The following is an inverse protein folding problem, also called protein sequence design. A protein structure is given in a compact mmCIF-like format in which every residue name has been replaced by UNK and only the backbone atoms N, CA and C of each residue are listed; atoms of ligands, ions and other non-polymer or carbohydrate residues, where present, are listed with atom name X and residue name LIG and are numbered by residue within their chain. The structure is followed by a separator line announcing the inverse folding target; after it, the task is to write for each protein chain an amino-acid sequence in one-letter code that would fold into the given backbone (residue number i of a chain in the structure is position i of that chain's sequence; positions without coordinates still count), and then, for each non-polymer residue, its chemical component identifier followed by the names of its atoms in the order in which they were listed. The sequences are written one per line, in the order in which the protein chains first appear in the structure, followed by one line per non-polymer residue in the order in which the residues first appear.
data_IF_906565814087
#
_entry.id   IF_906565814087
#
_cell.length_a   1.000
_cell.length_b   1.000
_cell.length_c   1.000
_cell.angle_alpha   90.00
_cell.angle_beta   90.00
_cell.angle_gamma   90.00
#
_symmetry.space_group_name_H-M   'P 1'
#
loop_
_entity.id
_entity.type
_entity.pdbx_description
1 polymer ?
#
# COMPACT_ATOMS: atom_id res chain seq x y z
N UNK A 1 8.61 -7.70 26.63
CA UNK A 1 9.14 -8.00 25.86
C UNK A 1 8.73 -8.67 24.47
N UNK A 2 8.92 -7.76 23.62
CA UNK A 2 8.50 -7.80 22.08
C UNK A 2 8.14 -9.71 21.85
N UNK A 3 7.22 -10.09 21.79
CA UNK A 3 6.44 -11.56 21.26
C UNK A 3 7.03 -11.28 19.93
N UNK A 4 7.16 -10.55 19.02
CA UNK A 4 7.20 -10.25 17.49
C UNK A 4 8.64 -9.47 17.16
N UNK A 5 9.72 -10.41 18.31
CA UNK A 5 10.92 -9.58 18.12
C UNK A 5 11.87 -10.92 16.85
N UNK A 6 11.61 -10.44 16.08
CA UNK A 6 12.20 -10.71 14.56
C UNK A 6 13.29 -9.91 13.87
N UNK A 7 13.89 -10.00 14.03
CA UNK A 7 15.34 -9.43 13.07
C UNK A 7 14.45 -8.75 11.85
N UNK A 8 14.91 -7.39 11.99
CA UNK A 8 13.79 -6.68 10.71
C UNK A 8 14.64 -6.86 9.40
N UNK A 9 13.29 -6.74 8.82
CA UNK A 9 14.28 -6.89 6.76
C UNK A 9 14.15 -5.54 6.63
N UNK A 10 15.08 -5.36 5.96
CA UNK A 10 15.90 -3.96 5.34
C UNK A 10 15.09 -3.50 4.31
N UNK A 11 14.90 -2.22 3.84
CA UNK A 11 14.67 -1.86 2.55
C UNK A 11 15.64 -0.24 2.80
N UNK A 12 16.39 -0.06 1.71
CA UNK A 12 17.02 1.23 1.58
C UNK A 12 16.11 1.91 0.58
N UNK A 13 16.01 3.26 0.53
CA UNK A 13 15.31 4.26 -0.19
C UNK A 13 16.05 5.20 -0.66
N UNK A 14 15.87 5.87 -1.76
CA UNK A 14 16.95 6.94 -2.21
C UNK A 14 15.78 7.59 -2.17
N UNK A 15 16.70 9.26 -1.61
CA UNK A 15 15.07 10.55 -1.91
C UNK A 15 15.49 11.13 -3.07
N UNK A 16 14.37 11.17 -3.82
CA UNK A 16 13.64 11.60 -5.21
C UNK A 16 13.12 13.09 -4.79
N UNK A 17 13.81 13.82 -3.13
CA UNK A 17 13.01 14.79 -3.00
C UNK A 17 13.89 15.51 -1.69
N UNK A 18 13.73 16.59 -1.68
CA UNK A 18 14.74 17.07 -0.44
C UNK A 18 14.08 16.71 1.30
N UNK A 19 12.81 16.58 1.17
CA UNK A 19 11.68 16.39 1.98
C UNK A 19 10.90 15.19 2.14
N UNK A 20 11.46 14.11 1.46
CA UNK A 20 10.97 13.32 1.24
C UNK A 20 11.09 12.51 2.89
N UNK A 21 10.52 11.68 3.52
CA UNK A 21 10.05 11.15 4.60
C UNK A 21 9.67 9.79 4.61
N UNK A 22 10.44 8.73 5.68
CA UNK A 22 10.46 7.48 5.24
C UNK A 22 9.24 7.07 5.96
N UNK A 23 8.74 5.92 5.54
CA UNK A 23 7.78 5.05 5.60
C UNK A 23 7.67 4.91 7.13
N UNK A 24 6.74 5.07 7.94
CA UNK A 24 6.92 4.96 9.27
C UNK A 24 5.54 4.46 9.62
N UNK A 25 5.41 3.64 11.02
CA UNK A 25 4.33 3.48 11.78
C UNK A 25 4.35 3.86 13.64
N UNK A 26 3.18 4.02 13.97
CA UNK A 26 3.53 3.84 15.60
C UNK A 26 3.62 3.00 16.07
N UNK A 27 2.76 2.27 15.67
CA UNK A 27 2.96 0.77 16.99
C UNK A 27 3.74 -0.21 16.27
N UNK A 28 4.57 -0.74 17.12
CA UNK A 28 5.27 -2.56 16.62
C UNK A 28 4.36 -3.21 15.86
N UNK A 29 3.08 -3.10 16.46
CA UNK A 29 1.99 -4.25 15.82
C UNK A 29 1.00 -3.75 14.77
N UNK A 30 1.46 -2.48 14.37
CA UNK A 30 0.33 -1.88 12.95
C UNK A 30 1.29 -2.34 11.93
N UNK A 31 0.15 -2.30 11.01
CA UNK A 31 0.60 -3.70 9.53
C UNK A 31 1.40 -2.53 8.43
N UNK A 32 1.15 -1.01 8.07
CA UNK A 32 1.05 -0.35 7.22
C UNK A 32 1.86 0.61 7.87
N UNK A 33 2.88 1.47 7.29
CA UNK A 33 3.59 2.47 7.59
C UNK A 33 3.17 3.38 6.22
N UNK A 34 3.32 4.41 6.92
CA UNK A 34 2.81 5.73 6.75
C UNK A 34 3.56 6.02 5.41
N UNK A 35 2.85 6.97 4.30
CA UNK A 35 3.45 7.63 3.33
C UNK A 35 3.17 8.83 3.18
N UNK A 36 3.70 9.81 3.40
CA UNK A 36 3.96 11.29 2.91
C UNK A 36 3.98 12.21 1.81
N UNK A 37 2.85 13.01 1.78
CA UNK A 37 3.46 13.87 0.61
C UNK A 37 4.24 14.98 1.20
N UNK A 38 5.04 14.99 0.09
CA UNK A 38 6.08 16.22 -0.26
C UNK A 38 5.62 17.37 -0.65
N UNK A 39 4.36 17.60 -0.92
CA UNK A 39 4.11 18.53 -1.93
C UNK A 39 2.47 19.03 -1.27
N UNK A 40 1.79 20.18 -1.51
CA UNK A 40 0.70 20.38 -1.43
C UNK A 40 -0.20 19.81 -2.98
N UNK A 41 -1.15 19.28 -2.80
CA UNK A 41 -1.63 18.96 -4.07
C UNK A 41 -3.15 19.12 -4.02
N UNK A 42 -4.11 19.69 -5.13
CA UNK A 42 -5.84 19.52 -4.95
C UNK A 42 -5.88 18.38 -5.30
N UNK A 43 -6.65 17.13 -4.80
CA UNK A 43 -7.83 16.13 -5.56
C UNK A 43 -9.44 17.11 -5.86
N UNK A 44 -9.61 17.04 -7.32
CA UNK A 44 -10.62 17.60 -7.51
C UNK A 44 -12.06 17.05 -7.19
N UNK A 45 -13.01 17.57 -6.87
CA UNK A 45 -14.23 16.38 -6.14
C UNK A 45 -14.86 15.58 -7.45
N UNK A 46 -15.04 14.66 -7.44
CA UNK A 46 -15.55 13.18 -8.08
C UNK A 46 -14.19 13.07 -9.39
N UNK A 47 -12.97 13.37 -9.09
CA UNK A 47 -11.83 13.35 -9.73
C UNK A 47 -10.37 12.61 -8.67
N UNK A 48 -9.42 12.61 -9.46
CA UNK A 48 -8.00 12.05 -8.88
C UNK A 48 -7.19 12.92 -9.73
N UNK A 49 -6.06 12.68 -8.63
CA UNK A 49 -4.61 13.15 -8.95
C UNK A 49 -3.26 12.36 -8.00
N UNK A 50 -1.94 12.66 -8.79
CA UNK A 50 -0.97 11.77 -8.16
C UNK A 50 -0.33 12.23 -7.26
N UNK A 51 -0.06 12.24 -6.19
CA UNK A 51 0.79 12.71 -4.36
C UNK A 51 1.75 11.93 -4.76
N UNK A 52 3.10 12.62 -4.67
CA UNK A 52 4.82 12.51 -5.04
C UNK A 52 4.93 12.57 -3.25
N UNK A 53 5.49 10.63 -2.63
CA UNK A 53 5.87 10.81 -1.69
C UNK A 53 7.68 11.49 -1.72
N UNK A 54 8.44 11.59 -2.63
CA UNK A 54 9.54 11.79 -2.88
C UNK A 54 10.72 10.59 -2.60
N UNK A 55 9.88 9.41 -2.64
CA UNK A 55 10.78 7.86 -2.07
C UNK A 55 10.85 7.16 -3.33
N UNK A 56 11.94 6.26 -3.62
CA UNK A 56 12.21 5.26 -4.34
C UNK A 56 13.26 4.47 -3.44
N UNK A 57 12.65 3.38 -4.15
CA UNK A 57 13.38 1.79 -3.39
C UNK A 57 15.03 1.55 -4.20
N UNK A 58 15.94 1.56 -3.65
CA UNK A 58 17.24 1.07 -3.67
C UNK A 58 17.48 -0.17 -4.31
N UNK A 59 17.28 -1.05 -2.83
CA UNK A 59 17.31 -2.04 -2.31
C UNK A 59 16.49 -2.81 -1.69
N UNK A 60 16.40 -4.28 -1.42
CA UNK A 60 15.83 -5.03 -0.36
C UNK A 60 17.05 -5.91 0.27
N UNK A 61 16.71 -6.50 1.29
CA UNK A 61 17.65 -7.65 1.57
C UNK A 61 17.32 -8.68 1.37
N UNK A 62 16.06 -8.95 0.91
CA UNK A 62 15.34 -10.01 0.30
C UNK A 62 14.23 -9.98 -0.43
N UNK A 63 13.56 -10.98 -1.27
CA UNK A 63 12.41 -10.48 -2.40
C UNK A 63 11.56 -10.07 -1.31
N UNK A 64 10.63 -9.06 -1.85
CA UNK A 64 9.66 -8.42 -0.85
C UNK A 64 8.92 -8.08 -2.12
N UNK A 65 7.67 -7.53 -1.48
CA UNK A 65 6.46 -6.81 -2.50
C UNK A 65 5.69 -6.22 -1.88
N UNK A 66 5.00 -4.90 -2.45
CA UNK A 66 4.31 -4.05 -1.12
C UNK A 66 2.94 -3.38 -2.24
N UNK A 67 2.29 -3.40 -1.02
CA UNK A 67 0.89 -2.94 -1.43
C UNK A 67 0.76 -1.62 -0.51
N UNK A 68 0.08 -0.79 -1.89
CA UNK A 68 -0.55 0.84 -1.27
C UNK A 68 -1.71 0.88 -1.14
N UNK A 69 -1.87 0.77 0.36
CA UNK A 69 -2.93 0.70 1.03
C UNK A 69 -3.95 1.92 1.68
N UNK A 70 -5.17 1.98 2.00
CA UNK A 70 -6.33 3.43 1.97
C UNK A 70 -5.36 3.73 3.55
N UNK A 71 -5.54 4.73 4.19
CA UNK A 71 -5.79 5.09 5.22
C UNK A 71 -6.83 5.42 5.95
N UNK A 72 -7.60 4.86 7.10
CA UNK A 72 -8.99 4.90 7.35
C UNK A 72 -9.77 6.40 7.98
N UNK A 73 -8.92 7.07 8.55
CA UNK A 73 -9.45 8.33 7.97
C UNK A 73 -9.90 8.94 6.97
N UNK A 74 -8.68 9.22 5.96
CA UNK A 74 -9.02 9.57 4.45
C UNK A 74 -10.62 9.12 3.98
N UNK A 75 -10.47 7.73 4.11
CA UNK A 75 -11.57 7.06 3.78
C UNK A 75 -12.86 7.26 3.79
N UNK A 76 -12.75 6.74 5.71
CA UNK A 76 -14.06 7.09 6.37
C UNK A 76 -14.58 8.68 6.08
N UNK A 77 -13.66 9.66 6.43
CA UNK A 77 -13.88 11.10 6.87
C UNK A 77 -14.03 11.60 5.41
N UNK A 78 -13.39 11.69 4.53
CA UNK A 78 -13.35 12.50 3.47
C UNK A 78 -13.80 11.83 2.17
N UNK A 79 -13.62 10.79 2.25
CA UNK A 79 -14.13 9.65 0.75
C UNK A 79 -13.14 9.55 -0.16
N UNK A 80 -11.45 9.75 0.76
CA UNK A 80 -10.48 10.15 -0.13
C UNK A 80 -9.49 8.22 -0.30
N UNK A 81 -9.82 7.63 -1.34
CA UNK A 81 -9.37 6.46 -1.52
C UNK A 81 -7.60 6.44 -2.66
N UNK A 82 -6.92 5.76 -2.36
CA UNK A 82 -5.72 5.66 -3.16
C UNK A 82 -6.05 4.78 -4.10
N UNK A 83 -5.51 4.39 -5.19
CA UNK A 83 -5.35 3.75 -6.14
C UNK A 83 -4.69 2.16 -5.46
N UNK A 84 -5.55 1.01 -5.23
CA UNK A 84 -4.19 -0.16 -4.87
C UNK A 84 -3.03 -0.59 -5.61
N UNK A 85 -2.42 -0.13 -5.30
CA UNK A 85 -1.25 -0.63 -6.38
C UNK A 85 -0.19 -1.29 -5.51
N UNK A 86 -0.13 -2.71 -6.29
CA UNK A 86 0.92 -3.88 -6.30
C UNK A 86 2.36 -3.56 -6.67
N UNK A 87 3.39 -3.48 -5.88
CA UNK A 87 4.36 -2.93 -6.76
C UNK A 87 5.47 -3.64 -5.88
N UNK A 88 6.23 -4.38 -7.40
CA UNK A 88 7.49 -5.69 -7.12
C UNK A 88 8.37 -5.18 -7.05
N UNK A 89 8.86 -6.50 -6.54
CA UNK A 89 9.91 -6.35 -6.07
C UNK A 89 11.26 -5.90 -6.90
N UNK A 90 11.38 -5.73 -8.11
CA UNK A 90 12.03 -5.20 -8.85
C UNK A 90 11.91 -3.17 -8.98
N UNK A 91 10.41 -2.66 -8.74
CA UNK A 91 10.38 -1.30 -9.34
C UNK A 91 11.33 -0.54 -8.48
N UNK A 92 12.06 0.46 -9.30
CA UNK A 92 12.97 1.24 -8.78
C UNK A 92 12.58 2.59 -9.01
N UNK A 93 11.38 3.14 -9.74
CA UNK A 93 11.22 4.03 -9.96
C UNK A 93 10.39 5.13 -8.85
N UNK A 94 10.09 6.08 -8.91
CA UNK A 94 9.42 6.84 -7.64
C UNK A 94 7.86 6.09 -7.70
N UNK A 95 7.64 6.42 -6.13
CA UNK A 95 6.91 6.19 -5.36
C UNK A 95 5.72 7.33 -5.45
N UNK A 96 4.86 7.20 -6.23
CA UNK A 96 3.72 8.00 -6.06
C UNK A 96 2.25 7.65 -5.45
N UNK A 97 1.63 8.19 -4.93
CA UNK A 97 0.24 7.78 -4.63
C UNK A 97 -0.84 8.35 -5.50
N UNK A 98 -1.76 7.29 -6.18
CA UNK A 98 -2.62 8.11 -7.19
C UNK A 98 -3.97 8.26 -6.13
N UNK A 99 -4.66 9.31 -5.76
CA UNK A 99 -5.57 9.32 -4.73
C UNK A 99 -6.67 9.72 -5.57
N UNK A 100 -7.81 9.13 -5.36
CA UNK A 100 -9.40 9.34 -5.77
C UNK A 100 -10.34 10.26 -4.46
N UNK A 101 -11.02 10.60 -5.33
CA UNK A 101 -11.61 11.79 -4.70
C UNK A 101 -13.05 11.46 -4.72
N UNK A 102 -14.17 10.89 -3.87
CA UNK A 102 -15.58 10.33 -4.45
C UNK A 102 -16.66 11.23 -4.01
N UNK A 103 -15.81 12.43 -3.07
CA UNK A 103 -17.12 13.53 -2.77
C UNK A 103 -17.24 14.50 -3.63
N UNK A 104 -18.03 15.24 -3.20
CA UNK A 104 -18.62 16.23 -4.53
C UNK A 104 -17.39 17.82 -3.86
N UNK A 105 -16.65 17.27 -3.23
CA UNK A 105 -15.86 18.98 -2.61
C UNK A 105 -14.60 18.04 -2.99
N UNK A 106 -13.84 19.30 -3.20
CA UNK A 106 -12.45 19.17 -3.78
C UNK A 106 -11.35 18.76 -2.34
N UNK A 107 -10.70 17.81 -2.84
CA UNK A 107 -9.45 18.19 -0.86
C UNK A 107 -8.55 18.28 -1.37
N UNK A 108 -7.74 19.23 -0.70
CA UNK A 108 -6.24 19.76 -0.51
C UNK A 108 -5.64 18.83 0.72
N UNK A 109 -4.60 17.90 -0.16
CA UNK A 109 -3.70 17.32 0.63
C UNK A 109 -2.05 18.78 0.93
N UNK A 110 -1.98 19.00 2.05
CA UNK A 110 -0.59 19.80 2.19
C UNK A 110 0.53 18.58 2.39
N UNK A 111 1.84 19.55 1.91
CA UNK A 111 3.04 19.25 2.09
C UNK A 111 2.92 18.65 3.99
N UNK A 112 3.53 17.69 3.51
CA UNK A 112 3.17 16.69 5.57
C UNK A 112 2.09 15.68 5.84
N UNK A 113 1.08 16.09 4.65
CA UNK A 113 0.23 15.06 5.16
C UNK A 113 0.62 13.82 4.97
N UNK A 114 0.28 12.80 5.79
CA UNK A 114 0.38 11.15 5.80
C UNK A 114 -0.99 11.28 4.96
N UNK A 115 -0.43 10.29 3.43
CA UNK A 115 -1.42 10.24 2.16
C UNK A 115 -2.20 8.58 2.11
N UNK A 116 -1.60 7.84 2.43
CA UNK A 116 -1.57 6.26 2.40
C UNK A 116 -0.53 5.28 3.36
N UNK A 117 -0.89 4.04 2.86
CA UNK A 117 0.20 3.30 3.92
C UNK A 117 0.67 2.46 3.19
N UNK A 118 1.77 1.45 3.35
CA UNK A 118 2.25 0.73 2.56
C UNK A 118 2.32 -0.35 3.56
N UNK A 119 2.25 -1.75 2.80
CA UNK A 119 2.72 -2.83 3.36
C UNK A 119 3.38 -3.75 2.79
N UNK A 120 4.24 -4.26 3.49
CA UNK A 120 5.14 -5.29 2.82
C UNK A 120 4.91 -6.71 3.09
N UNK A 121 5.18 -7.22 2.03
CA UNK A 121 4.78 -8.66 1.98
C UNK A 121 6.10 -9.86 1.35
N UNK A 122 6.09 -11.35 2.17
CA UNK A 122 7.62 -12.11 1.37
C UNK A 122 7.05 -12.37 -0.24
N UNK A 123 7.87 -12.19 -1.26
CA UNK A 123 8.01 -12.38 -2.40
C UNK A 123 7.81 -13.86 -2.48
N UNK A 124 6.82 -14.68 -2.97
CA UNK A 124 7.04 -16.22 -3.29
C UNK A 124 7.24 -16.79 -4.33
N UNK A 125 7.94 -17.78 -4.82
CA UNK A 125 8.53 -18.32 -5.91
C UNK A 125 7.43 -19.46 -6.29
N UNK A 126 6.30 -19.36 -6.81
CA UNK A 126 5.43 -20.17 -7.23
C UNK A 126 5.43 -21.11 -9.13
N UNK A 127 5.64 -21.91 -9.12
CA UNK A 127 5.53 -22.88 -9.99
C UNK A 127 4.11 -24.03 -10.48
N UNK A 128 3.51 -23.24 -11.49
CA UNK A 128 2.10 -23.53 -12.04
C UNK A 128 1.75 -24.97 -12.36
N UNK A 129 1.29 -25.94 -12.46
CA UNK A 129 0.72 -26.81 -13.22
C UNK A 129 -0.52 -27.13 -13.68
N UNK A 130 -1.12 -27.85 -14.43
CA UNK A 130 -1.81 -28.35 -14.98
C UNK A 130 -2.56 -29.42 -14.29
N UNK A 131 -3.94 -29.59 -13.31
CA UNK A 131 -4.07 -30.95 -12.66
C UNK A 131 -5.68 -31.12 -13.56
N UNK A 132 -6.03 -32.26 -13.96
CA UNK A 132 -6.81 -32.92 -14.77
C UNK A 132 -8.23 -33.03 -13.77
N UNK A 133 -7.90 -32.87 -12.08
CA UNK A 133 -9.00 -33.15 -11.03
C UNK A 133 -8.57 -32.59 -9.94
N UNK A 134 -9.73 -32.07 -9.18
CA UNK A 134 -9.50 -31.12 -7.74
C UNK A 134 -9.57 -32.20 -6.86
N UNK A 135 -8.92 -32.05 -5.59
CA UNK A 135 -9.09 -32.54 -4.49
C UNK A 135 -10.88 -32.54 -3.98
N UNK A 136 -10.96 -33.11 -3.34
CA UNK A 136 -12.21 -33.02 -2.31
C UNK A 136 -12.04 -32.33 -1.03
N UNK A 137 -13.04 -31.17 -0.82
CA UNK A 137 -12.42 -30.34 0.48
C UNK A 137 -13.88 -30.12 0.87
N UNK A 138 -14.52 -29.46 1.98
CA UNK A 138 -15.19 -29.36 2.75
C UNK A 138 -16.18 -28.35 1.44
N UNK A 139 -15.49 -27.60 1.81
CA UNK A 139 -16.45 -25.98 0.94
C UNK A 139 -16.76 -26.53 -0.51
N UNK A 140 -15.87 -27.61 -1.06
CA UNK A 140 -16.08 -27.89 -2.70
C UNK A 140 -16.03 -26.50 -3.35
N UNK A 141 -17.04 -26.49 -3.99
CA UNK A 141 -17.05 -25.24 -5.25
C UNK A 141 -18.25 -24.37 -4.01
N UNK A 142 -18.31 -23.98 -3.36
CA UNK A 142 -19.20 -23.31 -2.64
C UNK A 142 -18.50 -21.97 -2.55
N UNK A 143 -19.08 -20.82 -3.04
CA UNK A 143 -18.29 -19.43 -3.12
C UNK A 143 -19.76 -18.57 -3.97
N UNK A 144 -19.28 -17.22 -3.76
CA UNK A 144 -19.97 -16.09 -4.06
C UNK A 144 -21.24 -15.77 -3.85
N UNK A 145 -21.47 -15.99 -2.05
CA UNK A 145 -22.39 -16.27 -1.93
C UNK A 145 -23.48 -16.94 -1.25
N UNK A 146 -23.19 -18.30 -1.90
CA UNK A 146 -23.62 -19.75 -1.68
C UNK A 146 -23.68 -20.34 -0.56
N UNK A 147 -23.13 -19.48 0.79
CA UNK A 147 -23.10 -20.17 1.69
C UNK A 147 -24.66 -19.23 2.71
N UNK A 148 -25.01 -18.29 1.97
CA UNK A 148 -26.57 -17.84 2.65
C UNK A 148 -26.13 -16.15 3.18
N UNK A 149 -26.95 -15.95 3.83
CA UNK A 149 -26.44 -14.49 4.45
C UNK A 149 -26.61 -15.09 6.22
#
# INVERSE_FOLDING_TARGET
MDQFAIEPVKIHFIKTHPDAVLPSKKGVNDTGYDLTSVEGVTIPAKGSAVVPTGLQVAKTERGLWYLILPRSGMGFKHSIQPHLGVIDNGYRGDLAVKLYNFSDVDYNVNKGDRIAQIAYFPLLCIESFWATETETTDRGDNGFGSSGN
#
